data_IF_826530086322
#
_entry.id   IF_826530086322
#
_cell.length_a   1.000
_cell.length_b   1.000
_cell.length_c   1.000
_cell.angle_alpha   90.00
_cell.angle_beta   90.00
_cell.angle_gamma   90.00
#
_symmetry.space_group_name_H-M   'P 1'
#
loop_
_entity.id
_entity.type
_entity.pdbx_description
1 polymer ?
#
# COMPACT_ATOMS: atom_id res chain seq x y z
N UNK A 1 -6.67 7.82 4.74
CA UNK A 1 -5.25 7.77 5.07
C UNK A 1 -4.51 8.64 4.19
N UNK A 2 -3.51 8.78 4.82
CA UNK A 2 -2.30 8.96 4.38
C UNK A 2 -1.03 8.17 4.19
N UNK A 3 -0.89 7.94 2.55
CA UNK A 3 -0.51 6.45 2.04
C UNK A 3 0.51 7.28 1.95
N UNK A 4 2.09 6.36 2.35
CA UNK A 4 3.47 6.62 1.59
C UNK A 4 4.23 5.63 1.19
N UNK A 5 4.68 5.83 -0.10
CA UNK A 5 4.94 4.66 -0.95
C UNK A 5 6.44 4.94 -0.01
N UNK A 6 7.00 3.46 -0.17
CA UNK A 6 8.89 3.76 0.17
C UNK A 6 9.54 2.35 -1.25
N UNK A 7 10.50 2.44 -1.46
CA UNK A 7 11.72 3.43 -0.77
C UNK A 7 12.00 4.89 -1.36
N UNK A 8 11.33 5.01 -2.43
CA UNK A 8 11.69 6.57 -3.75
C UNK A 8 10.85 7.43 -3.21
N UNK A 9 9.94 7.32 -2.43
CA UNK A 9 8.80 8.85 -2.45
C UNK A 9 8.32 8.85 -1.24
N UNK A 10 8.94 10.06 -0.91
CA UNK A 10 8.60 10.87 0.51
C UNK A 10 7.29 11.56 0.84
N UNK A 11 6.90 11.64 -0.28
CA UNK A 11 5.15 12.35 -0.38
C UNK A 11 4.25 11.39 -0.29
N UNK A 12 3.65 11.55 1.07
CA UNK A 12 2.53 11.06 1.40
C UNK A 12 1.22 11.44 0.09
N UNK A 13 0.43 10.53 0.03
CA UNK A 13 -1.07 10.30 -0.63
C UNK A 13 -2.30 9.87 -0.04
N UNK A 14 -3.31 11.19 -0.12
CA UNK A 14 -4.65 11.18 0.58
C UNK A 14 -5.29 10.05 -0.15
N UNK A 15 -5.18 8.40 0.39
CA UNK A 15 -6.42 7.56 -0.21
C UNK A 15 -7.79 7.43 0.53
N UNK A 16 -8.59 7.98 0.07
CA UNK A 16 -10.42 7.66 0.65
C UNK A 16 -11.01 6.66 0.36
N UNK A 17 -10.68 5.62 0.76
CA UNK A 17 -11.63 4.31 0.97
C UNK A 17 -12.64 3.98 1.87
N UNK A 18 -13.79 3.22 1.68
CA UNK A 18 -14.36 2.78 2.75
C UNK A 18 -13.79 1.47 3.19
N UNK A 19 -13.50 1.45 4.64
CA UNK A 19 -12.51 0.77 4.85
C UNK A 19 -13.40 -1.25 5.69
N UNK A 20 -14.21 -1.05 5.33
CA UNK A 20 -15.04 -2.18 5.15
C UNK A 20 -14.83 -2.70 3.62
N UNK A 21 -15.21 -2.00 2.54
CA UNK A 21 -14.87 -2.79 0.98
C UNK A 21 -13.32 -2.46 0.80
N UNK A 22 -12.45 -2.25 1.40
CA UNK A 22 -11.12 -1.99 1.06
C UNK A 22 -10.43 -3.20 0.53
N UNK A 23 -9.95 -3.01 -0.66
CA UNK A 23 -9.48 -4.34 -1.38
C UNK A 23 -7.71 -4.10 -1.63
N UNK A 24 -6.92 -5.16 -1.88
CA UNK A 24 -5.73 -4.68 -2.28
C UNK A 24 -5.74 -4.58 -3.42
N UNK A 25 -6.78 -5.15 -4.75
CA UNK A 25 -6.55 -4.32 -5.64
C UNK A 25 -7.17 -2.92 -5.65
N UNK A 26 -7.79 -2.43 -4.73
CA UNK A 26 -8.22 -1.26 -4.90
C UNK A 26 -7.30 -0.34 -4.50
N UNK A 27 -6.13 -0.35 -3.31
CA UNK A 27 -4.99 -0.03 -2.77
C UNK A 27 -3.89 -0.34 -4.12
N UNK A 28 -3.57 -1.45 -4.71
CA UNK A 28 -2.61 -1.62 -5.96
C UNK A 28 -3.32 -0.58 -7.07
N UNK A 29 -4.45 -0.62 -7.95
CA UNK A 29 -4.88 0.50 -8.43
C UNK A 29 -4.21 2.21 -8.53
N UNK A 30 -4.96 2.02 -6.97
CA UNK A 30 -4.52 3.79 -6.79
C UNK A 30 -3.03 3.80 -6.23
N UNK A 31 -1.97 3.35 -6.19
CA UNK A 31 -1.05 3.86 -5.96
C UNK A 31 -0.43 3.28 -7.51
N UNK A 32 -0.68 2.62 -8.23
CA UNK A 32 -0.58 2.25 -9.90
C UNK A 32 -0.80 3.81 -10.54
N UNK A 33 -1.95 4.42 -10.30
CA UNK A 33 -2.26 5.70 -10.31
C UNK A 33 -1.38 6.52 -10.23
N UNK A 34 -0.91 6.54 -8.84
CA UNK A 34 -0.23 7.91 -8.44
C UNK A 34 1.21 7.50 -9.23
N UNK A 35 1.53 6.51 -9.16
CA UNK A 35 3.18 5.80 -9.60
C UNK A 35 3.05 6.02 -11.48
N UNK A 36 2.36 5.47 -11.94
CA UNK A 36 2.35 4.91 -13.53
C UNK A 36 3.31 4.14 -13.51
N UNK A 37 3.01 2.81 -12.71
CA UNK A 37 4.03 1.34 -13.28
C UNK A 37 3.34 0.82 -13.71
N UNK A 38 3.78 -0.18 -14.77
CA UNK A 38 3.29 -1.39 -15.43
C UNK A 38 2.64 -2.20 -14.78
N UNK A 39 2.17 -2.80 -15.37
CA UNK A 39 0.54 -3.56 -14.77
C UNK A 39 1.63 -5.23 -14.67
N UNK A 40 3.01 -5.16 -14.38
CA UNK A 40 3.66 -6.47 -14.44
C UNK A 40 4.21 -6.88 -12.79
N UNK A 41 3.29 -7.30 -11.87
CA UNK A 41 3.41 -7.21 -11.04
C UNK A 41 2.60 -8.32 -10.61
N UNK A 42 2.77 -9.68 -10.93
CA UNK A 42 2.26 -11.28 -10.37
C UNK A 42 2.96 -11.67 -9.11
N UNK A 43 2.80 -11.46 -8.44
CA UNK A 43 3.27 -12.02 -6.88
C UNK A 43 3.97 -10.29 -5.83
N UNK A 44 3.52 -9.59 -6.30
CA UNK A 44 3.73 -8.21 -5.45
C UNK A 44 3.36 -8.18 -4.33
N UNK A 45 3.64 -8.29 -3.70
CA UNK A 45 3.80 -8.17 -1.46
C UNK A 45 3.71 -6.92 -1.42
N UNK A 46 2.36 -6.26 -0.49
CA UNK A 46 1.96 -5.20 0.33
C UNK A 46 2.98 -5.27 1.71
N UNK A 47 3.24 -5.07 2.12
CA UNK A 47 3.64 -4.86 4.13
C UNK A 47 3.73 -3.26 4.56
N UNK A 48 2.94 -3.10 5.23
CA UNK A 48 2.25 -1.67 6.13
C UNK A 48 2.93 -1.12 7.56
N UNK A 49 3.63 -0.25 7.10
CA UNK A 49 4.17 0.31 8.49
C UNK A 49 3.60 1.32 8.49
N UNK A 50 3.04 0.98 10.05
CA UNK A 50 2.53 2.54 11.00
C UNK A 50 2.91 2.99 11.93
N UNK A 51 2.97 3.60 12.58
CA UNK A 51 3.30 4.30 14.59
C UNK A 51 2.69 2.58 15.52
N UNK A 52 1.63 2.49 15.04
CA UNK A 52 1.05 1.61 15.99
C UNK A 52 1.74 -0.24 15.35
N UNK A 53 2.74 -0.41 14.20
CA UNK A 53 3.06 -1.60 14.02
C UNK A 53 3.30 -1.89 12.49
N UNK A 54 3.92 -3.03 12.07
CA UNK A 54 3.94 -3.66 10.78
C UNK A 54 3.20 -4.68 10.56
N UNK A 55 2.55 -4.65 9.42
CA UNK A 55 1.59 -5.28 8.99
C UNK A 55 1.80 -5.78 7.26
N UNK A 56 1.23 -7.27 7.44
CA UNK A 56 1.45 -7.81 5.95
C UNK A 56 0.01 -8.70 5.27
N UNK A 57 -0.64 -7.82 4.94
CA UNK A 57 -2.30 -8.68 4.73
C UNK A 57 -1.88 -9.35 3.13
N UNK A 58 -2.58 -10.45 3.27
CA UNK A 58 -2.46 -11.14 2.03
C UNK A 58 -3.51 -11.68 1.37
N UNK A 59 -4.53 -10.95 2.16
CA UNK A 59 -5.94 -10.83 1.37
C UNK A 59 -6.67 -9.52 1.98
N UNK A 60 -7.94 -9.36 0.81
CA UNK A 60 -8.98 -8.16 1.27
C UNK A 60 -9.16 -8.64 3.12
N UNK A 61 -9.86 -9.22 3.50
CA UNK A 61 -10.25 -8.85 4.69
C UNK A 61 -9.03 -8.33 6.14
N UNK A 62 -7.85 -9.04 5.49
CA UNK A 62 -6.37 -8.67 6.35
C UNK A 62 -6.19 -7.19 6.51
N UNK A 63 -6.68 -7.00 5.40
CA UNK A 63 -6.42 -5.15 4.61
C UNK A 63 -7.74 -4.35 5.86
N UNK A 64 -8.79 -5.11 5.36
CA UNK A 64 -9.92 -4.38 6.29
C UNK A 64 -9.74 -4.29 7.80
N UNK A 65 -9.41 -5.71 8.29
CA UNK A 65 -9.09 -5.08 10.16
C UNK A 65 -7.92 -4.87 10.37
N UNK A 66 -6.78 -4.66 8.94
CA UNK A 66 -5.27 -3.51 9.64
C UNK A 66 -6.21 -2.34 9.40
N UNK A 67 -6.72 -1.69 8.58
CA UNK A 67 -7.35 -0.43 8.37
C UNK A 67 -8.11 0.23 9.59
N UNK A 68 -8.94 -1.03 10.03
CA UNK A 68 -10.10 -0.98 11.02
C UNK A 68 -9.01 -0.68 12.51
N UNK A 69 -8.24 -1.61 12.69
CA UNK A 69 -7.28 -1.23 13.84
C UNK A 69 -6.52 0.20 14.15
N UNK A 70 -5.93 0.70 12.43
CA UNK A 70 -5.23 1.49 12.48
C UNK A 70 -6.49 3.15 12.70
N UNK A 71 -7.63 2.48 12.31
CA UNK A 71 -8.70 3.83 12.55
C UNK A 71 -9.04 3.98 13.94
N UNK A 72 -9.32 2.72 14.69
CA UNK A 72 -9.02 2.59 16.22
C UNK A 72 -8.53 3.44 17.16
N UNK A 73 -7.16 3.08 16.44
CA UNK A 73 -5.97 4.17 16.93
C UNK A 73 -5.25 5.70 16.96
N UNK A 74 -6.55 5.94 15.91
CA UNK A 74 -6.44 7.17 15.50
C UNK A 74 -4.88 7.27 14.40
N UNK A 75 -4.65 6.16 13.92
CA UNK A 75 -3.39 6.07 12.81
C UNK A 75 -3.44 6.31 11.58
N UNK A 76 -3.78 7.14 11.38
CA UNK A 76 -4.24 7.31 9.58
C UNK A 76 -3.47 7.62 8.94
N UNK A 77 -1.82 6.73 9.34
CA UNK A 77 -0.84 7.48 8.25
C UNK A 77 -0.23 6.14 8.16
N UNK A 78 0.20 5.36 7.15
CA UNK A 78 1.10 4.35 6.80
C UNK A 78 2.08 4.43 5.98
N UNK A 79 3.26 3.99 5.76
CA UNK A 79 4.03 3.13 4.50
C UNK A 79 3.92 1.67 4.13
N UNK A 80 3.54 2.27 3.26
CA UNK A 80 3.54 0.96 2.10
C UNK A 80 4.86 0.45 1.51
N UNK A 81 5.33 -0.40 1.87
CA UNK A 81 6.50 -1.51 1.18
C UNK A 81 5.91 -2.16 0.37
N UNK A 82 6.36 -1.90 -1.10
CA UNK A 82 6.29 -3.13 -2.22
C UNK A 82 7.02 -3.94 -2.42
N UNK A 83 7.24 -5.04 -2.22
CA UNK A 83 8.47 -6.04 -2.58
C UNK A 83 7.32 -6.91 -3.77
N UNK A 84 8.18 -7.42 -5.02
CA UNK A 84 7.98 -8.46 -5.20
C UNK A 84 9.23 -9.24 -5.63
N UNK A 85 8.54 -11.06 -5.65
CA UNK A 85 10.28 -11.95 -5.52
C UNK A 85 11.45 -11.46 -6.69
N UNK A 86 11.14 -10.90 -7.51
CA UNK A 86 11.80 -10.61 -8.68
C UNK A 86 12.92 -9.26 -8.83
N UNK A 87 12.14 -8.23 -8.19
CA UNK A 87 12.39 -7.05 -8.19
C UNK A 87 11.88 -6.03 -7.55
N UNK A 88 13.09 -5.31 -6.66
CA UNK A 88 12.56 -4.18 -5.60
C UNK A 88 12.02 -3.43 -6.32
N UNK A 89 10.96 -1.96 -6.04
CA UNK A 89 10.31 -1.29 -6.24
C UNK A 89 10.98 0.15 -6.75
N UNK A 90 12.38 -0.19 -5.74
CA UNK A 90 13.19 0.74 -6.17
C UNK A 90 13.79 1.20 -7.44
N UNK A 91 13.55 -0.37 -8.17
CA UNK A 91 14.45 -0.95 -9.49
C UNK A 91 13.06 -0.71 -10.72
N UNK A 92 12.11 -0.55 -10.44
CA UNK A 92 11.48 -0.28 -11.28
C UNK A 92 11.50 0.75 -12.15
N UNK A 93 11.50 0.93 -13.07
CA UNK A 93 11.46 2.26 -14.58
C UNK A 93 9.83 1.94 -14.66
N UNK A 94 9.88 3.40 -14.14
CA UNK A 94 8.38 3.95 -14.62
C UNK A 94 8.64 4.91 -15.83
N UNK A 95 7.47 3.55 -16.72
CA UNK A 95 7.55 3.98 -17.98
C UNK A 95 7.01 5.33 -18.44
N UNK A 96 7.27 6.12 -19.00
CA UNK A 96 6.74 7.80 -19.71
C UNK A 96 5.72 7.74 -20.92
#
# INVERSE_FOLDING_TARGET
>A
FDVIVSPKRVKSFKWIVNIEHATLEGLKKFIRAIYQTPAENEGAVFNLVSDSGKYSPRRDQDLCKTLQLLVSKNDLKFTVFIETPSKAFSDWTLGS
#
